data_IF_501942862847
#
_entry.id   IF_501942862847
#
_cell.length_a   1.000
_cell.length_b   1.000
_cell.length_c   1.000
_cell.angle_alpha   90.00
_cell.angle_beta   90.00
_cell.angle_gamma   90.00
#
_symmetry.space_group_name_H-M   'P 1'
#
loop_
_entity.id
_entity.type
_entity.pdbx_description
1 polymer ?
#
# COMPACT_ATOMS: atom_id res chain seq x y z
N UNK A 1 -1.94 25.03 -12.52
CA UNK A 1 -0.70 25.59 -12.06
C UNK A 1 -0.21 25.51 -10.89
N UNK A 2 0.55 24.07 -10.16
CA UNK A 2 1.18 23.56 -9.41
C UNK A 2 1.98 24.70 -8.94
N UNK A 3 1.41 25.63 -7.70
CA UNK A 3 2.31 25.96 -7.31
C UNK A 3 2.92 25.08 -5.92
N UNK A 4 4.10 24.68 -5.31
CA UNK A 4 4.44 23.34 -4.77
C UNK A 4 5.91 24.09 -4.11
N UNK A 5 5.19 23.78 -2.64
CA UNK A 5 6.22 24.40 -1.56
C UNK A 5 7.25 24.38 -1.66
N UNK A 6 8.42 25.13 -1.47
CA UNK A 6 10.11 25.27 -1.65
C UNK A 6 10.66 24.32 -0.41
N UNK A 7 9.44 23.91 0.67
CA UNK A 7 10.40 23.58 1.91
C UNK A 7 10.28 21.88 1.43
N UNK A 8 9.44 21.65 1.16
CA UNK A 8 9.52 19.86 0.55
C UNK A 8 10.73 19.58 -0.32
N UNK A 9 11.20 20.30 -1.14
CA UNK A 9 12.33 20.12 -1.89
C UNK A 9 13.30 20.41 -1.35
N UNK A 10 13.35 21.52 -0.01
CA UNK A 10 14.58 21.63 0.47
C UNK A 10 14.86 20.41 1.87
N UNK A 11 13.61 19.88 2.38
CA UNK A 11 13.67 18.76 3.23
C UNK A 11 14.79 17.79 2.55
N UNK A 12 14.53 17.30 1.63
CA UNK A 12 15.10 15.98 1.07
C UNK A 12 15.89 16.37 0.34
N UNK A 13 16.45 17.46 -0.54
CA UNK A 13 17.46 17.87 -0.88
C UNK A 13 18.45 17.85 0.25
N UNK A 14 18.33 18.80 1.33
CA UNK A 14 19.28 19.19 2.60
C UNK A 14 19.67 17.89 2.81
N UNK A 15 18.97 17.06 2.97
CA UNK A 15 19.50 15.26 3.79
C UNK A 15 19.79 14.61 2.74
N UNK A 16 19.95 14.70 1.37
CA UNK A 16 20.43 14.26 0.27
C UNK A 16 21.94 14.71 -0.14
N UNK A 17 22.12 16.01 -0.09
CA UNK A 17 22.97 16.36 -0.41
C UNK A 17 24.75 16.30 0.11
N UNK A 18 24.92 15.20 1.03
CA UNK A 18 25.82 14.38 0.86
C UNK A 18 26.17 12.55 0.86
N UNK A 19 24.50 12.35 0.33
CA UNK A 19 24.16 11.18 0.02
C UNK A 19 24.51 11.16 -1.62
N UNK A 20 25.32 10.25 -2.15
CA UNK A 20 25.12 10.33 -3.70
C UNK A 20 23.96 10.12 -4.48
N UNK A 21 22.80 10.36 -3.54
CA UNK A 21 21.24 10.25 -4.31
C UNK A 21 20.95 11.77 -4.81
N UNK A 22 20.76 12.05 -6.21
CA UNK A 22 20.35 12.74 -6.69
C UNK A 22 18.61 12.62 -7.16
N UNK A 23 17.94 13.66 -7.03
CA UNK A 23 16.51 13.87 -6.96
C UNK A 23 16.45 13.84 -8.74
N UNK A 24 15.60 13.38 -9.43
CA UNK A 24 15.27 13.11 -10.61
C UNK A 24 13.35 14.08 -10.50
N UNK A 25 12.81 13.40 -10.36
CA UNK A 25 11.17 14.17 -10.26
C UNK A 25 10.24 13.38 -9.62
N UNK A 26 9.37 14.18 -9.35
CA UNK A 26 8.08 14.03 -8.42
C UNK A 26 7.01 12.69 -9.19
N UNK A 27 6.67 11.80 -8.82
CA UNK A 27 5.62 11.05 -9.23
C UNK A 27 4.26 11.26 -8.97
N UNK A 28 4.00 11.83 -7.52
CA UNK A 28 2.47 11.85 -7.61
C UNK A 28 2.94 13.00 -5.92
N UNK A 29 2.00 13.67 -5.78
CA UNK A 29 1.60 14.45 -4.45
C UNK A 29 -0.01 14.45 -5.08
N UNK A 30 -0.36 13.82 -3.22
CA UNK A 30 -1.43 14.18 -2.70
C UNK A 30 -2.06 14.34 -1.32
N UNK A 31 -3.14 13.93 -0.67
CA UNK A 31 -3.68 14.24 0.43
C UNK A 31 -2.85 13.84 1.57
N UNK A 32 -2.30 12.62 1.89
CA UNK A 32 -1.11 12.14 2.51
C UNK A 32 0.44 12.09 1.97
N UNK A 33 0.72 12.72 1.21
CA UNK A 33 2.32 13.24 1.36
C UNK A 33 2.83 13.43 -0.48
N UNK A 34 4.10 13.16 -0.23
CA UNK A 34 4.76 13.62 -2.03
C UNK A 34 5.62 11.71 -2.03
N UNK A 35 5.51 11.82 -3.46
CA UNK A 35 6.14 10.55 -3.61
C UNK A 35 7.32 11.15 -4.96
N UNK A 36 8.38 11.02 -4.29
CA UNK A 36 9.55 11.84 -5.45
C UNK A 36 10.76 10.44 -5.79
N UNK A 37 10.79 10.55 -6.47
CA UNK A 37 12.16 9.36 -7.61
C UNK A 37 13.39 10.01 -7.16
N UNK A 38 14.24 9.73 -7.07
CA UNK A 38 15.50 9.23 -6.33
C UNK A 38 16.53 8.47 -7.64
N UNK A 39 17.84 9.08 -8.03
CA UNK A 39 18.56 7.93 -8.22
C UNK A 39 20.34 7.66 -7.25
N UNK A 40 20.56 6.77 -7.41
CA UNK A 40 22.19 6.75 -6.72
C UNK A 40 23.10 5.70 -7.37
N UNK A 41 24.51 6.55 -7.65
CA UNK A 41 25.29 5.94 -8.41
C UNK A 41 26.15 4.99 -7.02
N UNK A 42 26.39 4.25 -7.49
CA UNK A 42 27.25 3.25 -6.86
C UNK A 42 28.80 2.87 -7.47
N UNK A 43 30.06 3.37 -7.29
CA UNK A 43 31.11 3.50 -7.64
C UNK A 43 30.97 4.75 -8.91
N UNK A 44 31.60 4.40 -9.57
CA UNK A 44 32.42 4.80 -11.17
C UNK A 44 31.96 4.37 -12.56
N UNK A 45 31.53 2.91 -12.26
CA UNK A 45 31.67 2.36 -13.41
C UNK A 45 29.98 1.26 -13.64
N UNK A 46 29.11 1.63 -12.43
CA UNK A 46 28.03 0.83 -12.24
C UNK A 46 26.98 1.82 -12.59
N UNK A 47 25.89 0.91 -13.40
CA UNK A 47 24.39 1.58 -13.74
C UNK A 47 23.82 2.70 -12.44
N UNK A 48 23.39 3.82 -12.75
CA UNK A 48 22.88 3.95 -11.48
C UNK A 48 20.92 3.13 -11.02
N UNK A 49 21.53 3.12 -9.64
CA UNK A 49 20.06 2.24 -9.12
C UNK A 49 19.14 3.35 -8.88
N UNK A 50 17.51 3.72 -9.06
CA UNK A 50 16.37 4.17 -8.75
C UNK A 50 15.81 3.66 -7.63
N UNK A 51 15.00 4.47 -6.48
CA UNK A 51 14.25 4.57 -5.31
C UNK A 51 13.18 5.18 -5.43
N UNK A 52 12.22 5.31 -4.97
CA UNK A 52 11.41 6.47 -4.37
C UNK A 52 11.17 6.67 -3.26
N UNK A 53 11.35 8.27 -2.32
CA UNK A 53 11.67 8.44 -1.58
C UNK A 53 9.66 9.34 -1.05
N UNK A 54 8.56 8.67 -0.29
CA UNK A 54 7.46 9.16 -0.12
C UNK A 54 7.70 9.65 1.28
N UNK A 55 7.38 10.96 1.69
CA UNK A 55 7.42 12.05 2.21
C UNK A 55 6.00 12.61 2.65
N UNK A 56 5.96 12.64 4.13
CA UNK A 56 4.62 13.85 4.89
C UNK A 56 4.85 15.29 4.54
N UNK A 57 3.72 16.05 3.83
CA UNK A 57 4.46 16.97 3.57
C UNK A 57 3.07 18.32 5.05
N UNK A 58 2.78 17.76 5.87
CA UNK A 58 1.61 18.09 6.74
C UNK A 58 2.38 17.35 8.11
N UNK A 59 2.84 18.12 8.85
CA UNK A 59 2.48 17.61 10.44
C UNK A 59 1.68 17.30 10.98
N UNK A 60 0.53 16.89 10.17
CA UNK A 60 -0.57 16.27 10.57
C UNK A 60 -1.19 15.06 10.00
N UNK A 61 -0.07 15.31 8.99
CA UNK A 61 -0.28 13.40 7.63
C UNK A 61 0.47 12.58 8.51
N UNK A 62 0.57 11.62 9.63
CA UNK A 62 1.21 10.59 10.05
C UNK A 62 1.49 9.42 9.13
N UNK A 63 2.62 9.27 8.33
CA UNK A 63 2.87 8.09 7.06
C UNK A 63 3.35 7.04 8.58
N UNK A 64 3.83 7.21 9.81
CA UNK A 64 4.02 6.01 11.01
C UNK A 64 2.99 4.77 10.86
N UNK A 65 1.25 4.55 10.01
CA UNK A 65 0.87 3.77 10.18
C UNK A 65 1.16 2.85 8.58
N UNK A 66 1.64 3.83 7.61
CA UNK A 66 2.07 3.07 6.38
C UNK A 66 3.78 2.48 6.79
N UNK A 67 4.06 2.75 7.36
CA UNK A 67 5.66 2.40 7.08
C UNK A 67 5.08 1.31 8.21
N UNK A 68 4.70 1.28 9.18
CA UNK A 68 4.71 0.19 10.23
C UNK A 68 4.14 -0.78 9.11
N UNK A 69 3.18 -0.99 8.68
CA UNK A 69 2.97 -1.86 7.43
C UNK A 69 4.00 -2.39 6.38
N UNK A 70 4.70 -1.40 6.19
CA UNK A 70 5.45 -1.42 4.70
C UNK A 70 6.76 -2.43 5.76
N UNK A 71 7.46 -2.24 6.80
CA UNK A 71 8.19 -2.82 7.54
C UNK A 71 7.70 -4.42 7.65
N UNK A 72 6.47 -4.46 8.09
CA UNK A 72 5.38 -5.93 8.59
C UNK A 72 5.68 -6.85 7.06
N UNK A 73 4.96 -6.19 6.04
CA UNK A 73 5.37 -6.63 4.79
C UNK A 73 6.88 -6.54 4.02
N UNK A 74 7.38 -6.07 4.40
CA UNK A 74 8.93 -6.73 3.96
C UNK A 74 9.06 -8.55 3.86
N UNK A 75 10.01 -8.49 2.28
CA UNK A 75 10.27 -9.48 1.68
C UNK A 75 8.61 -9.85 1.33
N UNK A 76 7.23 -9.64 1.10
CA UNK A 76 6.06 -10.20 0.54
C UNK A 76 7.17 -9.51 -1.21
N UNK A 77 7.17 -10.57 -1.82
CA UNK A 77 7.33 -10.67 -3.38
C UNK A 77 6.26 -9.62 -3.61
N UNK A 78 5.11 -9.75 -3.61
CA UNK A 78 4.07 -9.26 -4.77
C UNK A 78 3.26 -7.84 -3.58
N UNK A 79 3.78 -7.18 -2.70
CA UNK A 79 4.11 -5.93 -2.14
C UNK A 79 5.56 -5.11 -2.71
N UNK A 80 5.13 -3.77 -2.85
CA UNK A 80 6.48 -2.97 -2.80
C UNK A 80 7.23 -3.43 -1.55
N UNK A 81 8.41 -3.25 -1.84
CA UNK A 81 9.44 -3.38 -0.78
C UNK A 81 10.05 -1.94 -0.11
N UNK A 82 9.91 -1.70 1.06
CA UNK A 82 10.51 -0.83 1.87
C UNK A 82 12.10 -0.90 1.89
N UNK A 83 12.83 0.15 1.96
CA UNK A 83 14.39 0.05 1.27
C UNK A 83 14.86 0.88 2.87
N UNK A 84 15.50 0.13 3.24
CA UNK A 84 16.42 0.85 4.66
C UNK A 84 17.58 1.41 3.80
N UNK A 85 18.05 2.75 4.18
CA UNK A 85 18.72 3.63 3.49
C UNK A 85 19.98 2.72 4.38
N UNK A 86 20.85 2.46 4.66
CA UNK A 86 22.03 2.15 4.98
C UNK A 86 22.13 0.80 4.24
N UNK A 87 21.50 0.16 4.87
CA UNK A 87 21.40 -1.49 4.11
C UNK A 87 20.86 -1.86 2.74
N UNK A 88 20.43 -1.15 1.87
CA UNK A 88 19.53 -1.05 0.89
C UNK A 88 19.50 -0.28 0.03
N UNK A 89 19.34 0.94 0.28
CA UNK A 89 19.99 2.27 -0.90
C UNK A 89 21.31 2.42 -1.32
N UNK A 90 22.04 2.72 -0.02
CA UNK A 90 23.56 3.09 0.24
C UNK A 90 24.68 1.52 0.46
N UNK A 91 23.90 0.60 -0.05
CA UNK A 91 24.81 -0.91 -0.02
C UNK A 91 25.22 -0.57 -1.00
N UNK A 92 26.88 -0.63 -1.28
CA UNK A 92 28.16 -1.35 -2.00
C UNK A 92 28.35 0.51 -2.91
N UNK A 93 27.96 1.77 -1.48
CA UNK A 93 28.41 3.13 -1.77
C UNK A 93 29.96 3.61 -1.30
N UNK A 94 30.66 2.45 -0.88
CA UNK A 94 32.28 2.76 -0.27
C UNK A 94 31.92 2.58 1.20
N UNK A 95 32.74 2.84 2.12
CA UNK A 95 33.47 2.99 3.34
C UNK A 95 32.38 3.93 3.88
N UNK A 96 31.00 3.58 4.49
CA UNK A 96 30.73 4.62 5.86
C UNK A 96 31.13 4.26 6.62
N UNK A 97 31.46 6.06 7.23
CA UNK A 97 31.82 6.56 8.33
C UNK A 97 30.55 6.37 8.88
N UNK A 98 31.31 6.67 10.42
CA UNK A 98 30.07 6.19 11.90
C UNK A 98 28.79 7.23 11.87
N UNK A 99 29.61 8.20 10.91
CA UNK A 99 28.37 9.67 11.40
C UNK A 99 27.23 9.38 10.19
N UNK A 100 27.72 8.57 8.75
CA UNK A 100 26.91 8.18 7.76
C UNK A 100 25.93 7.40 8.47
N UNK A 101 26.24 6.33 8.99
CA UNK A 101 25.35 5.12 9.68
C UNK A 101 24.11 5.57 10.54
N UNK A 102 24.82 6.85 11.28
CA UNK A 102 23.68 7.26 12.06
C UNK A 102 22.68 8.23 11.49
N UNK A 103 23.27 8.82 10.10
CA UNK A 103 22.28 9.47 9.32
C UNK A 103 21.35 8.90 8.87
N UNK A 104 21.58 7.69 8.06
CA UNK A 104 21.09 6.76 7.65
C UNK A 104 20.00 5.88 8.72
N UNK A 105 20.55 5.68 9.78
CA UNK A 105 19.76 5.20 10.64
C UNK A 105 18.60 6.11 11.13
N UNK A 106 18.98 7.34 11.32
CA UNK A 106 17.98 8.55 11.55
C UNK A 106 17.20 8.83 10.43
N UNK A 107 16.95 8.74 9.19
CA UNK A 107 15.97 8.41 7.97
C UNK A 107 15.38 7.40 8.08
N UNK A 108 16.11 6.28 8.44
CA UNK A 108 14.96 5.12 8.89
C UNK A 108 14.12 4.72 9.73
N UNK A 109 14.20 5.84 11.01
CA UNK A 109 13.21 5.76 11.83
C UNK A 109 12.70 6.75 11.77
N UNK A 110 12.82 7.61 11.13
CA UNK A 110 11.89 8.50 10.85
C UNK A 110 10.71 8.75 10.08
N UNK A 111 9.21 8.74 10.81
CA UNK A 111 8.09 8.28 10.92
C UNK A 111 7.62 8.46 9.58
N UNK A 112 7.93 10.36 8.92
CA UNK A 112 7.39 10.64 7.98
C UNK A 112 8.26 10.40 6.70
N UNK A 113 8.99 9.57 6.42
CA UNK A 113 9.90 9.34 5.57
C UNK A 113 10.17 7.92 5.68
N UNK A 114 9.70 7.41 3.87
CA UNK A 114 9.47 5.96 3.65
C UNK A 114 10.62 5.88 1.95
N UNK A 115 11.54 4.96 1.93
CA UNK A 115 12.15 4.54 1.12
C UNK A 115 11.53 3.72 0.16
N UNK A 116 11.10 3.50 -0.90
CA UNK A 116 10.85 2.30 -1.56
C UNK A 116 11.30 2.44 -2.61
N UNK A 117 11.08 0.37 -3.30
CA UNK A 117 12.09 -0.10 -4.37
C UNK A 117 11.07 0.42 -5.45
N UNK A 118 11.89 1.23 -6.51
CA UNK A 118 11.29 1.20 -8.02
C UNK A 118 10.79 1.04 -8.42
N UNK A 119 9.23 0.71 -9.35
CA UNK A 119 8.45 -0.13 -9.87
C UNK A 119 8.89 0.64 -11.62
N UNK A 120 9.14 0.42 -11.97
CA UNK A 120 9.93 1.15 -13.03
C UNK A 120 8.55 1.18 -14.60
N UNK A 121 7.64 0.59 -14.55
CA UNK A 121 6.68 0.31 -15.67
C UNK A 121 5.31 1.13 -15.33
N UNK A 122 5.33 1.59 -14.14
CA UNK A 122 4.75 2.54 -13.67
C UNK A 122 3.30 1.60 -13.09
N UNK A 123 1.73 2.32 -13.03
CA UNK A 123 0.64 1.43 -12.42
C UNK A 123 0.14 0.91 -13.93
N UNK A 124 -0.77 -0.30 -12.83
CA UNK A 124 -2.30 -0.67 -13.92
C UNK A 124 -2.97 0.47 -14.51
N UNK A 125 -2.99 1.30 -13.63
CA UNK A 125 -3.78 2.63 -14.68
C UNK A 125 -3.36 3.07 -16.30
N UNK A 126 -2.17 3.48 -15.86
CA UNK A 126 -0.95 3.35 -16.99
C UNK A 126 -0.79 2.41 -17.99
N UNK A 127 -0.69 1.32 -17.72
CA UNK A 127 -1.54 0.12 -18.30
C UNK A 127 -2.32 -0.11 -19.30
N UNK A 128 -3.30 0.27 -18.70
CA UNK A 128 -4.67 0.22 -18.87
C UNK A 128 -5.11 0.93 -20.36
N UNK A 129 -4.61 2.20 -19.84
CA UNK A 129 -4.55 3.74 -20.41
C UNK A 129 -3.71 3.20 -22.14
N UNK A 130 -2.84 2.98 -21.49
CA UNK A 130 -1.72 2.64 -23.08
C UNK A 130 -2.64 1.59 -23.81
N UNK A 131 -2.76 0.73 -23.48
CA UNK A 131 -3.73 -0.57 -23.88
C UNK A 131 -4.68 -0.34 -25.08
N UNK A 132 -5.66 0.78 -24.27
CA UNK A 132 -6.74 1.05 -24.94
C UNK A 132 -6.26 2.33 -25.93
N UNK A 133 -5.37 3.15 -26.01
CA UNK A 133 -5.00 3.78 -26.96
C UNK A 133 -4.35 2.98 -28.26
N UNK A 134 -4.05 1.84 -27.69
CA UNK A 134 -3.56 1.09 -29.03
C UNK A 134 -4.58 0.03 -29.26
N UNK A 135 -6.29 0.45 -29.00
CA UNK A 135 -6.57 -0.70 -29.40
C UNK A 135 -6.71 -2.11 -29.32
N UNK A 136 -6.18 -2.34 -28.06
CA UNK A 136 -5.86 -3.83 -27.87
C UNK A 136 -6.79 -4.18 -26.70
N UNK A 137 -7.14 -6.10 -26.74
CA UNK A 137 -7.08 -6.51 -25.42
C UNK A 137 -6.18 -6.54 -24.85
N UNK A 138 -6.72 -6.83 -23.38
CA UNK A 138 -5.74 -7.82 -22.06
C UNK A 138 -5.59 -9.17 -22.55
N UNK A 139 -4.52 -9.28 -22.73
CA UNK A 139 -4.26 -11.07 -22.95
C UNK A 139 -4.98 -11.38 -21.85
N UNK A 140 -5.72 -12.80 -21.70
CA UNK A 140 -6.44 -13.45 -20.49
C UNK A 140 -5.08 -13.73 -19.21
N UNK A 141 -4.07 -14.66 -20.17
CA UNK A 141 -2.82 -14.74 -19.39
C UNK A 141 -2.11 -13.46 -18.51
N UNK A 142 -2.18 -12.48 -19.17
CA UNK A 142 -2.09 -11.03 -18.19
C UNK A 142 -3.19 -10.99 -17.29
N UNK A 143 -4.04 -11.40 -17.31
CA UNK A 143 -4.97 -10.76 -16.27
C UNK A 143 -4.96 -11.83 -15.07
N UNK A 144 -4.89 -13.19 -15.64
CA UNK A 144 -5.06 -14.30 -14.47
C UNK A 144 -3.33 -14.03 -14.01
N UNK A 145 -2.24 -13.39 -14.23
CA UNK A 145 -1.09 -12.74 -13.50
C UNK A 145 -1.34 -11.64 -12.84
N UNK A 146 -1.99 -11.29 -13.46
CA UNK A 146 -2.27 -9.91 -12.60
C UNK A 146 -3.04 -10.44 -11.02
N UNK A 147 -4.27 -11.15 -11.48
CA UNK A 147 -5.05 -11.72 -10.51
C UNK A 147 -4.47 -12.45 -9.00
N UNK A 148 -3.21 -13.25 -9.54
CA UNK A 148 -2.51 -14.82 -8.73
C UNK A 148 -1.26 -13.65 -8.22
N UNK A 149 -1.03 -12.85 -8.22
CA UNK A 149 -0.17 -11.65 -7.76
C UNK A 149 -0.88 -11.18 -6.56
N UNK A 150 -2.08 -10.60 -6.34
CA UNK A 150 -2.55 -10.17 -5.74
C UNK A 150 -3.29 -10.41 -4.60
N UNK A 151 -3.72 -12.24 -5.30
CA UNK A 151 -4.40 -13.12 -4.36
C UNK A 151 -3.38 -13.79 -3.10
N UNK A 152 -2.22 -13.41 -3.87
CA UNK A 152 -0.75 -13.87 -2.89
C UNK A 152 -0.63 -13.05 -1.58
N UNK A 153 -1.38 -11.78 -1.73
CA UNK A 153 -1.23 -11.16 -0.64
C UNK A 153 -1.64 -11.58 1.10
N UNK A 154 -0.51 -12.30 1.43
CA UNK A 154 -0.37 -12.30 3.14
C UNK A 154 -0.54 -13.50 3.87
N UNK A 155 0.16 -14.37 3.91
CA UNK A 155 0.76 -15.33 4.92
C UNK A 155 1.00 -14.55 6.37
N UNK A 156 1.21 -14.13 7.55
CA UNK A 156 1.59 -13.69 8.63
C UNK A 156 2.20 -14.90 8.98
N UNK A 157 4.00 -15.26 8.74
CA UNK A 157 4.96 -15.37 9.95
C UNK A 157 5.89 -14.66 8.88
N UNK A 158 6.33 -13.52 9.36
CA UNK A 158 8.01 -13.07 8.75
C UNK A 158 8.22 -12.35 9.89
N UNK A 159 8.97 -12.71 11.24
CA UNK A 159 9.90 -12.09 11.59
C UNK A 159 11.38 -11.97 11.26
N UNK A 160 11.61 -12.38 10.67
CA UNK A 160 13.14 -11.93 9.50
C UNK A 160 13.01 -10.73 8.89
N UNK A 161 12.90 -9.86 8.79
CA UNK A 161 13.22 -8.70 7.76
C UNK A 161 14.67 -8.83 6.76
N UNK A 162 15.34 -9.48 6.75
CA UNK A 162 16.59 -10.20 6.01
C UNK A 162 16.30 -11.47 5.65
N UNK A 163 17.33 -10.97 4.51
CA UNK A 163 16.71 -12.57 2.97
C UNK A 163 16.05 -12.37 2.56
N UNK A 164 16.10 -13.30 1.37
CA UNK A 164 15.06 -13.14 -0.18
C UNK A 164 13.61 -12.65 0.37
N UNK A 165 13.22 -11.90 -1.11
CA UNK A 165 12.34 -12.06 -1.33
C UNK A 165 11.22 -13.34 -0.87
N UNK A 166 9.96 -13.81 -0.20
CA UNK A 166 9.37 -14.47 -0.39
C UNK A 166 7.78 -14.87 -0.89
N UNK A 167 7.92 -16.29 -1.50
CA UNK A 167 6.68 -16.16 -2.43
C UNK A 167 5.76 -16.24 -1.33
N UNK A 168 4.43 -15.49 -1.22
CA UNK A 168 3.50 -15.81 -0.18
C UNK A 168 2.79 -17.18 -0.75
N UNK A 169 2.14 -18.06 0.14
CA UNK A 169 1.66 -19.04 0.35
C UNK A 169 0.01 -19.06 1.01
N UNK A 170 -1.06 -19.21 -0.12
CA UNK A 170 -2.20 -19.55 0.64
C UNK A 170 -1.96 -20.06 1.41
N UNK A 171 -3.04 -19.53 2.92
CA UNK A 171 -2.75 -20.14 3.81
C UNK A 171 -3.37 -21.94 4.04
N UNK A 172 -2.52 -22.38 4.67
CA UNK A 172 -2.69 -23.85 5.00
C UNK A 172 -4.88 -23.54 5.72
N UNK A 173 -5.91 -24.54 5.80
CA UNK A 173 -7.02 -24.26 6.32
C UNK A 173 -7.35 -23.81 8.12
N UNK A 174 -6.02 -24.32 8.35
CA UNK A 174 -5.92 -24.83 9.53
C UNK A 174 -5.31 -23.22 10.35
N UNK A 175 -4.59 -22.37 10.00
CA UNK A 175 -3.59 -21.66 10.49
C UNK A 175 -5.04 -20.03 10.65
N UNK A 176 -5.11 -20.62 12.18
CA UNK A 176 -6.01 -18.62 12.45
C UNK A 176 -4.79 -17.86 12.66
N UNK A 177 -3.55 -17.57 12.30
CA UNK A 177 -2.91 -16.58 11.72
C UNK A 177 -2.97 -15.41 10.45
N UNK A 178 -2.71 -14.73 10.65
CA UNK A 178 -2.24 -13.67 9.43
C UNK A 178 -2.68 -12.75 8.27
N UNK A 179 -3.95 -13.00 8.27
CA UNK A 179 -5.04 -12.32 7.31
C UNK A 179 -6.14 -11.31 8.14
N UNK A 180 -5.35 -10.48 8.90
CA UNK A 180 -6.07 -9.18 9.27
C UNK A 180 -5.85 -7.78 8.73
N UNK A 181 -5.11 -8.12 8.00
CA UNK A 181 -5.15 -6.58 7.02
C UNK A 181 -6.26 -6.32 5.70
N UNK A 182 -6.64 -5.07 5.89
CA UNK A 182 -7.50 -5.01 4.86
C UNK A 182 -7.01 -3.56 4.20
N UNK A 183 -6.68 -3.70 3.29
CA UNK A 183 -6.18 -2.73 2.04
C UNK A 183 -7.09 -1.18 1.88
N UNK A 184 -8.43 -1.16 2.18
CA UNK A 184 -9.04 0.10 1.86
C UNK A 184 -9.09 0.72 0.20
N UNK A 185 -7.64 0.90 0.04
CA UNK A 185 -7.76 1.88 -1.36
C UNK A 185 -7.17 0.73 -2.39
N UNK A 186 -7.11 -0.60 -2.53
CA UNK A 186 -6.57 -1.77 -3.38
C UNK A 186 -7.44 -0.78 -5.07
N UNK A 187 -6.53 -0.13 -5.70
CA UNK A 187 -7.38 -0.29 -7.32
C UNK A 187 -6.13 -0.54 -8.26
N UNK A 188 -6.74 -0.02 -9.24
CA UNK A 188 -5.32 -0.01 -10.34
C UNK A 188 -4.43 1.27 -10.61
N UNK A 189 -4.43 2.27 -9.82
CA UNK A 189 -3.27 3.15 -9.66
C UNK A 189 -2.38 2.36 -8.57
N UNK A 190 -3.32 1.80 -7.45
CA UNK A 190 -1.99 1.13 -6.06
C UNK A 190 -1.32 -0.14 -6.28
N UNK A 191 -1.72 -0.43 -7.97
CA UNK A 191 -1.23 -2.32 -8.20
C UNK A 191 -0.17 -1.26 -9.20
N UNK A 192 1.26 -1.43 -9.00
CA UNK A 192 2.44 -1.04 -9.49
C UNK A 192 3.27 -2.32 -10.14
N UNK A 193 3.93 -2.38 -11.59
CA UNK A 193 4.64 -2.79 -12.17
C UNK A 193 5.97 -2.76 -11.75
N UNK A 194 6.28 -4.04 -11.49
CA UNK A 194 7.87 -4.58 -11.51
C UNK A 194 8.57 -4.77 -12.78
N UNK A 195 9.70 -5.77 -12.29
CA UNK A 195 10.50 -6.83 -13.33
C UNK A 195 10.25 -7.69 -14.03
N UNK A 196 10.69 -8.50 -14.80
CA UNK A 196 10.64 -10.07 -14.86
C UNK A 196 11.20 -10.35 -13.75
N UNK A 197 10.98 -11.82 -13.25
CA UNK A 197 11.98 -12.67 -12.73
C UNK A 197 11.94 -13.98 -12.83
N UNK A 198 12.56 -14.92 -12.53
CA UNK A 198 12.53 -16.16 -12.91
C UNK A 198 11.80 -17.27 -11.98
N UNK A 199 11.14 -16.28 -11.14
CA UNK A 199 9.98 -17.17 -9.88
C UNK A 199 8.42 -16.83 -10.81
N UNK A 200 8.58 -17.70 -11.51
CA UNK A 200 7.38 -17.36 -12.20
C UNK A 200 6.50 -15.91 -12.85
N UNK A 201 7.58 -15.33 -12.92
CA UNK A 201 7.28 -13.54 -14.04
C UNK A 201 8.31 -13.65 -15.18
N UNK A 202 8.25 -14.98 -16.19
CA UNK A 202 9.30 -14.64 -17.32
C UNK A 202 8.58 -14.09 -18.23
N UNK A 203 7.32 -14.27 -18.46
CA UNK A 203 6.40 -13.92 -19.49
C UNK A 203 5.74 -12.56 -19.24
N UNK A 204 4.91 -12.45 -18.08
CA UNK A 204 4.49 -11.28 -17.40
C UNK A 204 5.44 -10.86 -16.29
N UNK A 205 5.59 -9.46 -16.22
CA UNK A 205 6.32 -8.94 -15.22
C UNK A 205 5.50 -8.74 -14.00
N UNK A 206 6.08 -8.73 -12.43
CA UNK A 206 5.31 -9.04 -11.18
C UNK A 206 4.76 -7.65 -11.18
N UNK A 207 3.62 -8.04 -10.82
CA UNK A 207 2.48 -6.99 -10.29
C UNK A 207 2.49 -6.71 -8.66
N UNK A 208 3.08 -5.93 -7.64
CA UNK A 208 3.01 -5.43 -6.46
C UNK A 208 1.82 -4.29 -6.14
N UNK A 209 1.07 -5.00 -4.91
CA UNK A 209 0.04 -4.09 -4.29
C UNK A 209 1.15 -2.89 -3.88
N UNK A 210 0.52 -1.95 -3.38
CA UNK A 210 1.23 -0.39 -2.67
C UNK A 210 0.36 0.62 -2.45
N UNK A 211 1.30 1.71 -1.11
CA UNK A 211 0.23 2.48 -0.94
C UNK A 211 -0.65 2.23 0.50
N UNK A 212 0.11 1.28 1.72
CA UNK A 212 -0.95 0.65 2.83
C UNK A 212 -1.43 2.08 3.40
N UNK A 213 -1.41 3.72 3.21
CA UNK A 213 -1.83 4.81 4.33
C UNK A 213 -2.64 4.57 5.11
N UNK A 214 -3.79 3.37 4.04
CA UNK A 214 -5.35 3.17 4.48
C UNK A 214 -5.72 2.70 4.99
N UNK A 215 -4.32 1.28 5.01
CA UNK A 215 -4.42 -0.14 5.33
C UNK A 215 -5.09 -0.37 7.31
N UNK A 216 -5.44 -1.20 7.54
CA UNK A 216 -5.95 -1.44 8.69
C UNK A 216 -6.04 -2.57 9.50
N UNK A 217 -5.42 -3.13 10.51
CA UNK A 217 -5.78 -4.50 10.80
C UNK A 217 -7.30 -4.61 11.55
N UNK A 218 -8.38 -5.99 11.12
CA UNK A 218 -9.54 -5.97 11.51
C UNK A 218 -8.98 -6.66 12.88
N UNK A 219 -7.86 -6.68 13.48
CA UNK A 219 -7.67 -6.94 14.83
C UNK A 219 -7.57 -5.95 15.70
N UNK A 220 -7.55 -4.88 15.39
CA UNK A 220 -7.09 -3.52 15.52
C UNK A 220 -7.58 -3.44 16.90
N UNK A 221 -7.91 -2.98 18.17
CA UNK A 221 -8.85 -2.17 19.20
C UNK A 221 -9.55 -1.28 18.09
N UNK A 222 -9.02 -0.30 16.96
CA UNK A 222 -10.17 0.37 16.23
C UNK A 222 -10.97 -0.19 15.58
N UNK A 223 -11.34 -1.85 15.50
CA UNK A 223 -12.48 -2.39 15.20
C UNK A 223 -13.26 -3.19 16.12
N UNK A 224 -12.74 -3.02 17.55
CA UNK A 224 -13.71 -3.75 18.49
C UNK A 224 -14.04 -2.47 19.55
N UNK A 225 -15.05 -2.01 20.27
CA UNK A 225 -15.30 -1.07 21.38
C UNK A 225 -14.29 -1.46 22.18
N UNK A 226 -13.94 -0.58 23.33
CA UNK A 226 -13.39 -0.54 24.24
C UNK A 226 -14.72 -1.95 25.15
N UNK A 227 -13.82 -3.63 25.38
CA UNK A 227 -14.54 -3.82 26.73
C UNK A 227 -14.23 -2.62 27.48
N UNK A 228 -14.63 -2.04 28.21
CA UNK A 228 -14.05 -1.15 29.33
C UNK A 228 -13.84 -2.38 30.44
N UNK A 229 -12.60 -2.60 30.38
CA UNK A 229 -11.57 -4.03 31.16
C UNK A 229 -12.44 -3.11 33.11
N UNK A 230 -12.85 -3.43 33.51
CA UNK A 230 -12.84 -3.77 34.91
C UNK A 230 -11.22 -4.12 35.94
N UNK A 231 -10.75 -3.80 34.87
CA UNK A 231 -8.88 -3.51 35.03
C UNK A 231 -8.89 -2.01 35.62
N UNK A 232 -9.59 -2.27 37.26
CA UNK A 232 -8.62 -1.51 38.42
C UNK A 232 -7.47 -0.34 38.13
N UNK A 233 -7.90 0.63 37.95
CA UNK A 233 -7.41 1.56 37.48
C UNK A 233 -8.20 3.04 37.15
N UNK A 234 -7.80 4.07 37.88
CA UNK A 234 -8.77 5.05 37.51
C UNK A 234 -8.34 6.41 36.13
N UNK A 235 -8.46 5.63 35.26
CA UNK A 235 -8.42 6.55 33.83
C UNK A 235 -10.07 7.34 33.81
N UNK A 236 -10.08 8.73 33.95
CA UNK A 236 -11.22 9.89 34.58
C UNK A 236 -12.18 9.62 33.28
N UNK A 237 -13.21 9.12 33.79
CA UNK A 237 -14.65 9.02 32.60
C UNK A 237 -14.32 9.91 31.68
N UNK A 238 -13.86 11.25 31.37
CA UNK A 238 -13.41 11.73 30.16
C UNK A 238 -12.90 11.44 29.10
N UNK A 239 -11.44 10.80 29.56
CA UNK A 239 -11.06 9.70 28.60
C UNK A 239 -11.09 8.68 27.78
N UNK A 240 -12.17 8.03 28.58
CA UNK A 240 -12.72 6.64 28.02
C UNK A 240 -14.10 7.37 26.70
N UNK A 241 -14.66 8.58 26.94
CA UNK A 241 -15.76 9.06 26.56
C UNK A 241 -14.69 9.59 25.33
N UNK A 242 -13.64 10.46 25.02
CA UNK A 242 -13.18 10.80 24.39
C UNK A 242 -12.79 9.68 23.14
N UNK A 243 -12.38 8.08 23.49
CA UNK A 243 -11.62 7.06 22.81
C UNK A 243 -12.72 6.23 22.38
N UNK A 244 -14.38 6.25 23.12
CA UNK A 244 -15.39 6.24 22.15
C UNK A 244 -15.89 6.69 21.21
N UNK A 245 -15.86 7.92 21.21
CA UNK A 245 -16.11 8.85 19.81
C UNK A 245 -15.14 8.84 19.15
N UNK A 246 -14.02 8.68 19.36
CA UNK A 246 -13.13 8.44 18.01
C UNK A 246 -13.17 7.44 17.21
N UNK A 247 -13.40 6.16 18.03
CA UNK A 247 -13.61 4.82 17.35
C UNK A 247 -14.66 4.73 16.37
N UNK A 248 -15.90 5.13 17.24
CA UNK A 248 -16.87 5.48 16.45
C UNK A 248 -17.00 6.33 14.77
N UNK A 249 -16.21 7.58 15.18
CA UNK A 249 -15.89 8.30 14.13
C UNK A 249 -14.96 7.57 13.18
N UNK A 250 -13.78 6.93 13.78
CA UNK A 250 -12.80 5.69 12.29
C UNK A 250 -13.96 4.78 12.02
N UNK A 251 -14.67 4.16 12.45
CA UNK A 251 -15.65 2.72 11.89
C UNK A 251 -16.32 3.58 11.00
N UNK A 252 -17.10 5.32 11.02
CA UNK A 252 -17.56 5.86 10.03
C UNK A 252 -16.46 6.06 9.15
N UNK A 253 -15.28 6.48 9.36
CA UNK A 253 -14.11 7.03 8.10
C UNK A 253 -14.22 5.57 7.20
N UNK A 254 -13.82 4.31 7.62
CA UNK A 254 -13.54 3.51 7.31
C UNK A 254 -14.45 3.23 6.32
N UNK A 255 -15.96 3.32 5.81
CA UNK A 255 -17.46 3.04 5.18
C UNK A 255 -17.10 3.98 4.03
N UNK A 256 -16.18 5.33 4.21
CA UNK A 256 -15.18 6.11 3.16
C UNK A 256 -14.34 5.84 2.61
N UNK A 257 -13.44 5.28 3.21
CA UNK A 257 -12.16 5.10 3.17
C UNK A 257 -11.82 4.55 1.32
N UNK A 258 -10.39 5.42 0.91
CA UNK A 258 -10.43 4.75 -0.69
C UNK A 258 -10.95 5.69 -1.30
N UNK A 259 -11.40 4.58 -2.86
CA UNK A 259 -12.04 5.24 -3.77
C UNK A 259 -13.72 4.54 -4.15
N UNK A 260 -14.25 5.74 -4.31
CA UNK A 260 -15.40 5.20 -4.31
C UNK A 260 -16.22 4.47 -5.48
N UNK A 261 -15.73 4.64 -5.97
CA UNK A 261 -15.79 3.40 -7.14
C UNK A 261 -14.92 1.71 -7.18
N UNK A 262 -14.24 2.06 -5.75
CA UNK A 262 -13.50 0.75 -5.20
C UNK A 262 -14.29 0.31 -4.43
N UNK A 263 -15.03 0.05 -3.62
CA UNK A 263 -15.51 0.18 -2.50
C UNK A 263 -16.03 -1.44 -2.12
N UNK A 264 -15.79 -2.18 -1.23
CA UNK A 264 -15.91 -3.39 -0.68
C UNK A 264 -17.75 -3.26 -0.37
N UNK A 265 -18.50 -4.45 -0.14
CA UNK A 265 -19.45 -4.31 0.00
C UNK A 265 -20.16 -4.01 1.39
N UNK A 266 -18.80 -4.98 2.25
CA UNK A 266 -19.03 -4.02 3.38
C UNK A 266 -18.87 -2.39 3.76
N UNK A 267 -18.97 -1.75 2.62
CA UNK A 267 -18.65 0.06 2.98
C UNK A 267 -20.08 0.20 2.61
N UNK A 268 -20.70 -0.29 1.73
CA UNK A 268 -21.95 0.39 0.74
C UNK A 268 -23.01 -0.60 0.86
N UNK A 269 -23.10 -1.78 2.22
CA UNK A 269 -24.39 -2.49 1.71
C UNK A 269 -25.22 -1.70 2.63
N UNK A 270 -26.97 -2.04 2.28
CA UNK A 270 -27.37 -1.12 2.72
C UNK A 270 -28.17 -1.71 4.72
N UNK A 271 -27.66 -2.71 5.10
CA UNK A 271 -27.03 -2.54 6.11
C UNK A 271 -26.75 -1.54 7.11
N UNK A 272 -26.17 -0.81 6.43
CA UNK A 272 -25.54 0.66 7.07
C UNK A 272 -26.93 1.70 7.43
N UNK A 273 -28.22 0.73 6.74
CA UNK A 273 -28.96 2.32 7.27
C UNK A 273 -29.60 1.98 8.18
N UNK A 274 -29.12 0.93 9.40
CA UNK A 274 -29.67 0.21 10.38
C UNK A 274 -28.30 -0.03 11.04
N UNK A 275 -27.36 0.53 11.51
CA UNK A 275 -26.28 0.56 11.96
C UNK A 275 -26.27 1.98 12.53
N UNK A 276 -26.21 1.90 14.08
CA UNK A 276 -26.43 3.15 14.82
C UNK A 276 -25.21 3.79 15.36
N UNK A 277 -23.97 2.61 15.64
CA UNK A 277 -23.17 3.05 16.34
C UNK A 277 -21.81 2.27 15.98
N UNK A 278 -21.50 1.00 16.50
CA UNK A 278 -20.48 0.30 15.26
C UNK A 278 -21.46 -1.17 14.61
N UNK A 279 -20.93 -1.48 13.84
CA UNK A 279 -21.71 -2.75 13.23
C UNK A 279 -21.37 -3.87 14.09
N UNK A 280 -20.26 -4.34 14.81
CA UNK A 280 -19.96 -5.56 15.40
C UNK A 280 -20.48 -5.19 16.68
N UNK A 281 -21.24 -3.88 17.45
CA UNK A 281 -21.46 -4.08 18.22
C UNK A 281 -23.33 -3.65 18.42
N UNK A 282 -23.87 -3.61 17.56
CA UNK A 282 -25.14 -3.49 16.70
C UNK A 282 -25.73 -4.98 17.22
N UNK A 283 -26.71 -5.22 17.49
CA UNK A 283 -27.67 -6.45 17.85
C UNK A 283 -29.09 -6.28 17.12
N UNK A 284 -29.56 -7.19 16.45
CA UNK A 284 -28.66 -8.18 15.81
C UNK A 284 -27.14 -7.14 15.06
N UNK A 285 -26.12 -8.43 15.35
CA UNK A 285 -25.07 -7.84 14.38
C UNK A 285 -25.33 -7.88 12.78
N UNK A 286 -24.91 -6.78 12.07
CA UNK A 286 -25.09 -6.57 10.64
C UNK A 286 -24.17 -7.55 10.08
N UNK A 287 -24.63 -8.57 9.23
CA UNK A 287 -23.79 -9.76 8.13
C UNK A 287 -22.68 -9.50 7.22
N UNK A 288 -22.77 -8.13 6.84
CA UNK A 288 -22.15 -7.43 5.63
C UNK A 288 -21.50 -6.33 5.93
N UNK A 289 -22.15 -5.12 6.64
CA UNK A 289 -21.74 -3.74 6.60
C UNK A 289 -21.06 -3.53 8.11
N UNK A 290 -19.46 -3.34 7.43
CA UNK A 290 -18.36 -3.33 8.65
C UNK A 290 -17.66 -4.41 8.58
N UNK A 291 -18.19 -5.45 8.62
CA UNK A 291 -17.89 -6.86 8.63
C UNK A 291 -16.10 -6.79 7.86
N UNK A 292 -15.38 -6.38 7.72
CA UNK A 292 -14.32 -6.18 6.80
C UNK A 292 -13.52 -7.38 7.47
N UNK A 293 -12.75 -8.22 6.28
CA UNK A 293 -11.79 -9.24 6.61
C UNK A 293 -11.17 -9.22 5.56
N UNK A 294 -10.43 -10.42 5.64
CA UNK A 294 -9.26 -10.68 3.69
C UNK A 294 -10.17 -11.09 2.67
N UNK A 295 -11.51 -11.17 2.31
CA UNK A 295 -12.03 -11.18 1.97
C UNK A 295 -12.60 -10.30 0.95
N UNK A 296 -12.73 -9.11 1.69
CA UNK A 296 -12.84 -7.64 1.11
C UNK A 296 -11.49 -7.37 0.28
N UNK A 297 -10.27 -8.08 0.60
CA UNK A 297 -9.46 -7.62 -0.26
C UNK A 297 -9.77 -8.45 -1.16
N UNK A 298 -9.79 -9.77 -1.63
CA UNK A 298 -10.27 -10.40 -2.54
C UNK A 298 -11.54 -9.81 -3.57
N UNK A 299 -12.56 -9.57 -2.39
CA UNK A 299 -13.28 -8.54 -3.35
C UNK A 299 -12.85 -7.34 -4.55
N UNK A 300 -12.15 -6.89 -3.44
CA UNK A 300 -11.45 -5.56 -4.16
C UNK A 300 -10.30 -6.28 -5.60
N UNK A 301 -9.91 -7.13 -5.36
CA UNK A 301 -9.05 -7.61 -6.64
C UNK A 301 -9.82 -8.29 -7.72
N UNK A 302 -11.21 -8.62 -7.36
CA UNK A 302 -11.93 -8.89 -8.37
C UNK A 302 -12.24 -8.04 -9.54
N UNK A 303 -12.96 -7.08 -8.28
CA UNK A 303 -13.40 -5.84 -8.89
C UNK A 303 -12.48 -5.01 -9.83
N UNK A 304 -11.00 -5.11 -9.77
CA UNK A 304 -9.85 -5.04 -10.23
C UNK A 304 -9.89 -5.61 -11.66
N UNK A 305 -10.49 -6.89 -11.29
CA UNK A 305 -10.26 -7.82 -13.13
C UNK A 305 -10.96 -7.45 -13.56
N UNK A 306 -12.21 -7.53 -12.85
CA UNK A 306 -13.48 -7.08 -13.97
C UNK A 306 -13.52 -5.69 -14.54
N UNK A 307 -12.77 -4.81 -14.15
CA UNK A 307 -12.72 -3.33 -14.18
C UNK A 307 -11.61 -3.37 -15.85
N UNK A 308 -10.41 -4.84 -15.61
CA UNK A 308 -9.33 -4.79 -16.43
C UNK A 308 -10.09 -5.40 -17.89
N UNK A 309 -11.35 -6.23 -17.60
CA UNK A 309 -11.65 -7.48 -18.51
C UNK A 309 -12.64 -6.21 -19.22
N UNK A 310 -13.70 -5.60 -18.68
CA UNK A 310 -14.74 -4.82 -19.00
C UNK A 310 -14.17 -3.55 -20.20
N UNK A 311 -13.03 -3.14 -19.71
CA UNK A 311 -12.39 -1.84 -20.72
C UNK A 311 -11.50 -2.93 -21.98
N UNK A 312 -11.56 -4.60 -21.77
CA UNK A 312 -11.28 -5.14 -22.28
C UNK A 312 -12.32 -5.17 -23.49
N UNK A 313 -13.55 -5.94 -23.10
CA UNK A 313 -15.00 -6.58 -24.13
C UNK A 313 -15.46 -5.22 -24.99
N UNK A 314 -15.64 -3.95 -24.28
CA UNK A 314 -15.67 -2.79 -24.89
C UNK A 314 -14.82 -2.23 -26.31
N UNK A 315 -13.52 -2.98 -26.37
CA UNK A 315 -13.15 -2.85 -27.65
C UNK A 315 -12.91 -3.90 -28.45
N UNK A 316 -13.20 -5.41 -28.44
CA UNK A 316 -13.74 -6.56 -29.08
C UNK A 316 -15.12 -6.21 -29.91
N UNK A 317 -16.19 -5.82 -29.16
CA UNK A 317 -17.22 -5.06 -29.76
C UNK A 317 -17.21 -4.36 -30.77
N UNK A 318 -16.66 -3.12 -30.64
CA UNK A 318 -16.25 -2.30 -31.57
C UNK A 318 -15.76 -2.43 -32.64
N UNK A 319 -14.43 -3.58 -32.70
CA UNK A 319 -13.79 -3.94 -34.00
C UNK A 319 -14.42 -5.13 -34.57
N UNK A 320 -16.08 -5.83 -33.98
CA UNK A 320 -16.72 -6.74 -34.39
C UNK A 320 -17.39 -5.47 -35.11
N UNK A 321 -17.52 -4.57 -34.82
CA UNK A 321 -19.05 -3.55 -35.45
C UNK A 321 -18.30 -3.32 -36.87
N UNK A 322 -17.22 -2.77 -36.63
CA UNK A 322 -15.94 -1.91 -37.91
C UNK A 322 -15.76 -3.33 -39.22
N UNK A 323 -15.46 -4.91 -39.21
CA UNK A 323 -14.72 -5.27 -39.86
C UNK A 323 -16.19 -5.97 -40.55
#
# INVERSE_FOLDING_TARGET
MNVIPASARRSVDDNSRRVNARFLRILGAGGNGLAALFEIRRGTSGPPSKFVVKTSLDSRTDMALEKHFMVRLKRAKHIVQILRWGADVMAGSGQATPRDLQRWQALDNNPSIIALEYMKHGDLYGMVTKVGRARKAIPDDVLWKIFFCLNRNGGETWLDENGPDINEQLPDQNRDIGYDLVHFDLDIQNVLIGDYDNSGHQTVPVFKASDFGTSQRTTSLDFFEPYVSHLSGPKSLYTANLDALNRRFMAWARRKSGKLNCYVPEQHHKEWEFVDILPQTQNPRPKVAGNYGPASNIFAIGLLSLILQDRTELYEENRREVG
#
